data_IF_906853272573
#
_entry.id   IF_906853272573
#
_cell.length_a   1.000
_cell.length_b   1.000
_cell.length_c   1.000
_cell.angle_alpha   90.00
_cell.angle_beta   90.00
_cell.angle_gamma   90.00
#
_symmetry.space_group_name_H-M   'P 1'
#
loop_
_entity.id
_entity.type
_entity.pdbx_description
1 polymer ?
#
# COMPACT_ATOMS: atom_id res chain seq x y z
N UNK A 1 -13.46 1.73 -0.55
CA UNK A 1 -12.70 2.73 -1.34
C UNK A 1 -11.42 3.35 -1.34
N UNK A 2 -10.60 3.54 -2.49
CA UNK A 2 -9.12 4.10 -2.03
C UNK A 2 -9.56 4.84 -1.20
N UNK A 3 -8.92 5.60 -0.72
CA UNK A 3 -8.69 6.90 0.00
C UNK A 3 -8.08 8.55 -1.06
N UNK A 4 -8.59 9.23 -0.82
CA UNK A 4 -7.50 9.89 -1.48
C UNK A 4 -5.83 10.09 -1.31
N UNK A 5 -5.14 10.49 -2.17
CA UNK A 5 -3.95 10.37 -1.56
C UNK A 5 -3.55 12.43 -1.88
N UNK A 6 -3.21 13.14 -1.00
CA UNK A 6 -1.89 13.89 -0.50
C UNK A 6 -0.86 13.97 -0.12
N UNK A 7 0.06 14.43 -0.98
CA UNK A 7 1.63 14.63 -1.29
C UNK A 7 1.77 15.76 -0.42
N UNK A 8 2.56 15.72 0.70
CA UNK A 8 3.20 16.90 1.07
C UNK A 8 4.96 17.11 0.54
N UNK A 9 5.04 17.90 -0.37
CA UNK A 9 6.24 18.07 -0.94
C UNK A 9 6.66 19.40 -0.71
N UNK A 10 8.26 19.63 -0.55
CA UNK A 10 8.93 20.47 -0.36
C UNK A 10 10.64 20.20 0.31
N UNK A 11 11.63 21.37 -0.06
CA UNK A 11 13.05 20.96 0.39
C UNK A 11 13.23 21.01 1.72
N UNK A 12 14.31 20.25 2.56
CA UNK A 12 14.67 19.26 3.33
C UNK A 12 14.63 20.83 4.67
N UNK A 13 14.16 19.96 6.23
CA UNK A 13 13.87 21.49 6.70
C UNK A 13 12.73 22.28 7.28
N UNK A 14 11.82 22.28 6.28
CA UNK A 14 10.89 23.37 5.93
C UNK A 14 9.60 22.77 7.38
N UNK A 15 9.54 21.86 7.69
CA UNK A 15 8.78 20.92 8.84
C UNK A 15 7.40 19.69 7.95
N UNK A 16 8.10 19.20 7.22
CA UNK A 16 7.23 18.58 6.40
C UNK A 16 6.82 17.23 7.57
N UNK A 17 7.89 16.42 8.04
CA UNK A 17 7.52 15.70 8.91
C UNK A 17 6.80 16.01 10.13
N UNK A 18 6.72 17.47 10.55
CA UNK A 18 6.19 17.71 11.33
C UNK A 18 4.81 18.23 11.17
N UNK A 19 4.29 18.83 10.23
CA UNK A 19 3.41 18.79 9.78
C UNK A 19 2.05 17.93 8.92
N UNK A 20 3.06 16.72 8.56
CA UNK A 20 2.64 15.40 8.41
C UNK A 20 1.89 14.26 9.25
N UNK A 21 3.06 14.29 10.62
CA UNK A 21 2.64 13.85 11.92
C UNK A 21 1.13 14.79 12.88
N UNK A 22 1.27 16.41 12.34
CA UNK A 22 0.62 16.67 13.38
C UNK A 22 -1.28 16.54 12.81
N UNK A 23 -1.06 16.26 11.55
CA UNK A 23 -2.38 15.88 10.59
C UNK A 23 -2.98 14.36 10.75
N UNK A 24 -1.50 13.46 10.93
CA UNK A 24 -2.29 12.43 11.13
C UNK A 24 -2.59 11.59 12.65
N UNK A 25 -1.48 12.67 13.80
CA UNK A 25 -1.88 12.52 15.13
C UNK A 25 -3.21 12.75 15.70
N UNK A 26 -4.19 13.49 14.58
CA UNK A 26 -5.56 14.03 15.05
C UNK A 26 -6.46 12.53 15.46
N UNK A 27 -6.00 11.31 15.16
CA UNK A 27 -6.13 9.67 14.61
C UNK A 27 -5.85 8.68 15.81
N UNK A 28 -6.08 8.78 16.83
CA UNK A 28 -5.47 7.96 17.76
C UNK A 28 -5.98 6.45 17.64
N UNK A 29 -5.74 5.67 16.31
CA UNK A 29 -5.39 4.26 16.16
C UNK A 29 -4.66 4.36 15.85
N UNK A 30 -4.87 2.78 17.02
CA UNK A 30 -3.59 1.78 17.22
C UNK A 30 -2.72 1.47 16.63
N UNK A 31 -1.56 2.14 16.18
CA UNK A 31 -0.47 0.70 14.81
C UNK A 31 -0.38 -0.28 15.34
N UNK A 32 -0.90 -1.69 15.11
CA UNK A 32 0.05 -2.73 14.93
C UNK A 32 1.04 -2.78 14.51
N UNK A 33 2.53 -3.32 14.94
CA UNK A 33 4.10 -3.24 14.60
C UNK A 33 3.67 -4.68 13.86
N UNK A 34 3.61 -5.44 12.75
CA UNK A 34 4.50 -6.12 11.93
C UNK A 34 5.84 -6.31 12.04
N UNK A 35 6.65 -7.05 12.49
CA UNK A 35 8.37 -6.99 12.34
C UNK A 35 8.40 -7.93 11.37
N UNK A 36 9.17 -7.23 10.33
CA UNK A 36 10.53 -7.63 9.12
C UNK A 36 10.31 -7.32 8.12
N UNK A 37 9.58 -5.93 8.32
CA UNK A 37 9.51 -4.76 7.05
C UNK A 37 9.77 -3.33 7.83
N UNK A 38 10.95 -2.98 7.20
CA UNK A 38 11.07 -1.41 7.82
C UNK A 38 9.95 -0.44 7.67
N UNK A 39 9.00 -0.30 8.50
CA UNK A 39 8.41 1.11 8.43
C UNK A 39 8.42 1.60 7.62
N UNK A 40 8.13 1.77 6.68
CA UNK A 40 8.25 3.13 5.50
C UNK A 40 7.65 4.39 6.41
N UNK A 41 7.66 4.94 6.80
CA UNK A 41 7.10 6.04 7.71
C UNK A 41 7.62 7.45 6.92
N UNK A 42 5.96 7.01 5.54
CA UNK A 42 6.00 7.98 4.77
C UNK A 42 4.67 8.34 4.33
N UNK A 43 3.67 7.12 4.84
CA UNK A 43 1.87 7.00 4.63
C UNK A 43 1.15 7.19 5.98
N UNK A 44 0.78 8.33 5.83
CA UNK A 44 -0.40 8.58 7.30
C UNK A 44 -1.72 8.40 6.86
N UNK A 45 -2.39 7.47 7.51
CA UNK A 45 -3.95 8.35 7.29
C UNK A 45 -4.52 9.39 8.37
N UNK A 46 -5.44 10.14 7.34
CA UNK A 46 -5.84 11.16 8.62
C UNK A 46 -7.88 11.33 7.70
N UNK A 47 -8.14 11.68 9.18
CA UNK A 47 -9.52 12.43 8.89
C UNK A 47 -9.46 13.83 8.94
N UNK A 48 -10.53 14.75 8.29
CA UNK A 48 -10.95 15.88 7.96
C UNK A 48 -12.10 16.28 7.82
N UNK A 49 -13.24 16.26 8.72
CA UNK A 49 -14.86 16.84 8.36
C UNK A 49 -15.24 15.78 7.82
N UNK A 50 -14.77 14.38 8.44
CA UNK A 50 -15.43 13.02 7.79
C UNK A 50 -14.98 12.69 6.32
N UNK A 51 -13.76 13.38 6.30
CA UNK A 51 -13.06 12.92 4.59
C UNK A 51 -11.75 12.14 5.16
N UNK A 52 -11.95 10.83 5.07
CA UNK A 52 -10.66 9.94 4.80
C UNK A 52 -9.65 10.25 3.82
N UNK A 53 -8.24 10.49 3.86
CA UNK A 53 -7.30 10.35 3.03
C UNK A 53 -5.99 9.87 3.56
N UNK A 54 -4.94 9.46 2.65
CA UNK A 54 -3.62 9.46 3.04
C UNK A 54 -2.71 10.46 3.03
N UNK A 55 -1.64 10.77 3.72
CA UNK A 55 -0.99 12.01 3.52
C UNK A 55 0.26 10.80 3.36
N UNK A 56 1.25 11.38 2.31
CA UNK A 56 2.95 10.92 2.20
C UNK A 56 3.49 12.10 2.23
N UNK A 57 4.70 11.76 2.92
CA UNK A 57 5.96 12.77 3.53
C UNK A 57 7.00 12.13 2.22
N UNK A 58 6.83 12.79 1.04
CA UNK A 58 7.71 12.73 0.17
C UNK A 58 9.03 12.37 0.75
N UNK A 59 10.05 13.26 1.73
CA UNK A 59 11.17 13.60 2.20
C UNK A 59 11.45 11.85 2.77
N UNK A 60 10.62 11.25 4.10
CA UNK A 60 10.74 10.48 4.42
C UNK A 60 10.86 8.93 3.73
N UNK A 61 11.19 8.88 2.56
CA UNK A 61 11.48 7.81 1.65
C UNK A 61 12.95 7.52 0.72
N UNK A 62 14.03 9.00 1.60
CA UNK A 62 15.33 8.90 1.00
C UNK A 62 15.93 7.31 0.94
N UNK A 63 16.17 6.68 -0.27
CA UNK A 63 17.09 5.34 -0.51
C UNK A 63 18.15 6.10 -0.67
N UNK A 64 19.35 5.98 0.47
CA UNK A 64 20.99 5.74 0.19
C UNK A 64 21.52 6.77 -0.60
N UNK A 65 22.53 7.22 -0.13
CA UNK A 65 23.81 8.13 -0.31
C UNK A 65 23.49 9.33 -0.46
N UNK A 66 24.14 10.24 0.49
CA UNK A 66 23.67 11.78 1.31
C UNK A 66 24.56 12.62 -0.14
N UNK A 67 25.03 12.21 -1.49
CA UNK A 67 25.07 13.19 -2.36
C UNK A 67 24.26 13.42 -3.42
N UNK A 68 23.36 13.18 -3.81
CA UNK A 68 22.38 13.59 -4.41
C UNK A 68 20.71 14.37 -3.80
N UNK A 69 21.53 15.29 -3.10
CA UNK A 69 20.38 16.47 -2.55
C UNK A 69 19.67 16.98 -3.76
N UNK A 70 19.59 17.43 -4.65
CA UNK A 70 19.06 18.17 -5.28
C UNK A 70 18.37 17.48 -6.36
N UNK A 71 18.87 15.94 -7.07
CA UNK A 71 18.35 15.16 -7.90
C UNK A 71 16.80 14.16 -6.68
N UNK A 72 17.01 14.67 -5.67
CA UNK A 72 16.23 13.65 -4.94
C UNK A 72 14.79 14.86 -4.77
N UNK A 73 14.96 15.75 -4.63
CA UNK A 73 13.99 16.65 -4.17
C UNK A 73 12.90 17.14 -5.48
N UNK A 74 13.74 17.20 -7.25
CA UNK A 74 12.93 17.99 -7.82
C UNK A 74 12.08 16.03 -8.37
N UNK A 75 12.94 14.99 -7.96
CA UNK A 75 12.24 13.26 -8.21
C UNK A 75 10.83 13.80 -7.37
N UNK A 76 10.85 14.10 -5.92
CA UNK A 76 9.75 14.49 -4.86
C UNK A 76 8.60 14.86 -5.76
N UNK A 77 8.96 16.48 -5.77
CA UNK A 77 7.81 17.04 -6.65
C UNK A 77 7.27 16.71 -7.75
N UNK A 78 8.27 15.57 -9.03
CA UNK A 78 7.73 15.43 -10.30
C UNK A 78 6.27 14.20 -9.62
N UNK A 79 7.04 13.21 -8.61
CA UNK A 79 6.43 12.22 -7.80
C UNK A 79 4.61 12.61 -7.10
N UNK A 80 5.19 13.95 -6.65
CA UNK A 80 3.65 14.18 -5.84
C UNK A 80 3.10 14.56 -6.85
N UNK A 81 3.05 15.59 -7.77
CA UNK A 81 2.42 15.86 -8.57
C UNK A 81 1.30 14.90 -10.02
N UNK A 82 2.31 13.73 -10.08
CA UNK A 82 2.06 12.68 -10.84
C UNK A 82 0.89 11.48 -10.14
N UNK A 83 1.26 11.38 -9.08
CA UNK A 83 0.32 10.45 -7.78
C UNK A 83 -0.51 11.33 -7.09
N UNK A 84 -0.56 12.05 -6.42
CA UNK A 84 -1.19 12.54 -5.36
C UNK A 84 -2.69 13.17 -5.83
N UNK A 85 -3.13 13.19 -5.46
CA UNK A 85 -4.99 13.77 -5.95
C UNK A 85 -4.72 15.08 -5.30
N UNK A 86 -4.28 15.47 -4.39
CA UNK A 86 -4.07 16.77 -4.09
C UNK A 86 -2.41 17.04 -3.46
N UNK A 87 -1.66 18.53 -3.98
CA UNK A 87 -0.21 18.19 -3.75
C UNK A 87 -0.14 19.61 -2.35
N UNK A 88 0.37 19.26 -1.23
CA UNK A 88 0.89 20.23 -0.62
C UNK A 88 2.20 20.76 -1.17
N UNK A 89 2.65 21.91 -1.32
CA UNK A 89 3.88 22.38 -1.32
C UNK A 89 4.20 23.59 -0.04
N UNK A 90 5.09 22.78 1.12
CA UNK A 90 5.12 23.58 2.14
C UNK A 90 6.84 23.93 1.92
N UNK A 91 6.79 25.14 2.09
CA UNK A 91 8.08 26.34 2.39
C UNK A 91 7.85 26.85 3.40
N UNK A 92 9.33 27.63 3.87
CA UNK A 92 9.40 27.82 5.07
C UNK A 92 9.78 29.51 5.57
N UNK A 93 8.20 30.19 5.94
CA UNK A 93 8.25 31.39 6.33
C UNK A 93 9.48 32.33 6.59
N UNK A 94 10.64 31.36 8.00
CA UNK A 94 11.34 32.14 7.76
C UNK A 94 12.56 32.38 8.01
N UNK A 95 12.63 31.66 6.46
CA UNK A 95 14.08 31.51 5.94
C UNK A 95 13.94 31.90 4.31
N UNK A 96 12.61 32.08 3.91
CA UNK A 96 12.18 32.59 2.41
C UNK A 96 12.12 31.61 1.55
N UNK A 97 12.03 32.18 0.17
CA UNK A 97 11.91 31.29 -0.90
C UNK A 97 13.48 31.00 -0.84
N UNK A 98 14.23 29.50 -1.55
CA UNK A 98 15.44 29.32 -2.03
C UNK A 98 15.30 29.17 -3.41
N UNK A 99 16.34 28.49 -4.38
CA UNK A 99 16.06 28.02 -5.49
C UNK A 99 15.89 26.73 -5.62
N UNK A 100 15.61 25.61 -4.42
CA UNK A 100 14.92 24.63 -4.63
C UNK A 100 13.30 24.60 -4.85
N UNK A 101 12.87 25.65 -3.86
CA UNK A 101 11.76 26.08 -4.30
C UNK A 101 11.29 26.30 -4.84
N UNK A 102 11.76 27.48 -6.10
CA UNK A 102 11.51 27.68 -7.38
C UNK A 102 11.58 26.96 -8.31
N UNK A 103 12.42 25.86 -8.17
CA UNK A 103 12.86 24.59 -9.23
C UNK A 103 11.57 23.60 -8.55
N UNK A 104 10.88 23.58 -7.69
CA UNK A 104 9.79 22.36 -7.38
C UNK A 104 8.40 23.47 -7.61
N UNK A 105 8.28 24.64 -7.45
CA UNK A 105 7.10 25.29 -8.12
C UNK A 105 7.22 25.64 -9.69
N UNK A 106 8.43 25.66 -10.25
CA UNK A 106 8.47 25.05 -11.82
C UNK A 106 7.87 23.74 -12.39
N UNK A 107 7.83 23.20 -11.55
CA UNK A 107 7.31 21.85 -11.52
C UNK A 107 6.22 21.93 -11.24
N UNK A 108 5.42 22.03 -10.45
CA UNK A 108 4.26 21.94 -9.88
C UNK A 108 3.59 23.25 -10.29
N UNK A 109 3.69 24.28 -10.99
CA UNK A 109 3.17 24.69 -12.02
C UNK A 109 2.37 24.11 -13.25
N UNK A 110 3.26 22.86 -13.61
CA UNK A 110 2.55 22.55 -14.67
C UNK A 110 1.66 21.13 -14.75
N UNK A 111 1.17 20.78 -13.70
CA UNK A 111 0.15 19.89 -12.99
C UNK A 111 -1.17 20.46 -13.35
N UNK A 112 -1.66 19.66 -13.57
CA UNK A 112 -3.33 20.28 -13.45
C UNK A 112 -3.96 19.38 -12.90
N UNK A 113 -3.15 19.41 -11.07
CA UNK A 113 -3.49 19.05 -9.91
C UNK A 113 -4.01 20.38 -9.17
N UNK A 114 -4.97 19.85 -7.87
CA UNK A 114 -5.06 21.15 -6.97
C UNK A 114 -3.25 21.15 -6.07
N UNK A 115 -2.80 22.45 -6.27
CA UNK A 115 -1.69 22.62 -5.38
C UNK A 115 -1.42 23.93 -4.42
N UNK A 116 -1.85 23.51 -3.28
CA UNK A 116 -1.34 24.43 -2.04
C UNK A 116 -0.14 24.81 -1.57
N UNK A 117 0.41 26.06 -2.04
CA UNK A 117 1.18 26.43 -1.10
C UNK A 117 0.98 27.16 0.13
N UNK A 118 2.04 26.10 0.77
CA UNK A 118 2.04 26.88 2.49
C UNK A 118 2.96 26.82 2.86
N UNK A 119 3.44 27.85 3.77
CA UNK A 119 4.20 29.34 4.41
C UNK A 119 4.13 28.40 5.63
N UNK A 120 4.97 27.42 6.00
CA UNK A 120 4.97 27.16 7.29
C UNK A 120 6.20 27.68 8.28
N UNK A 121 5.96 27.97 9.31
CA UNK A 121 6.69 28.13 10.68
C UNK A 121 6.15 29.84 11.21
N UNK A 122 4.87 29.62 10.55
CA UNK A 122 4.20 31.28 11.04
C UNK A 122 3.58 31.22 12.28
N UNK A 123 4.59 31.52 13.18
CA UNK A 123 4.58 30.89 14.97
C UNK A 123 3.29 32.17 14.97
N UNK A 124 3.63 33.27 14.53
CA UNK A 124 3.07 34.80 15.08
C UNK A 124 1.33 34.98 13.99
N UNK A 125 0.46 34.81 14.72
CA UNK A 125 -1.18 35.05 13.67
C UNK A 125 -1.09 36.14 13.48
N UNK A 126 -1.55 36.67 12.63
CA UNK A 126 -1.93 37.95 11.49
C UNK A 126 -0.93 39.02 11.16
N UNK A 127 -0.10 38.32 11.14
CA UNK A 127 1.22 38.86 10.00
C UNK A 127 1.07 38.60 8.41
N UNK A 128 0.26 39.47 7.55
CA UNK A 128 -0.19 38.82 6.30
C UNK A 128 1.70 39.28 5.52
N UNK A 129 2.26 40.45 6.16
CA UNK A 129 3.14 41.11 4.88
C UNK A 129 4.38 39.94 4.85
N UNK A 130 4.67 39.09 5.65
CA UNK A 130 5.18 38.08 5.23
C UNK A 130 5.07 37.16 4.29
N UNK A 131 4.09 36.98 3.64
CA UNK A 131 3.17 36.29 2.52
C UNK A 131 3.88 36.73 0.89
N UNK A 132 4.13 38.03 0.98
CA UNK A 132 4.20 39.11 -0.26
C UNK A 132 5.19 38.03 -1.11
N UNK A 133 6.43 37.54 -0.51
CA UNK A 133 7.54 37.04 -1.27
C UNK A 133 7.18 36.15 -1.95
N UNK A 134 6.21 34.74 -1.59
CA UNK A 134 5.81 33.78 -1.81
C UNK A 134 4.95 33.43 -3.13
N UNK A 135 4.43 34.65 -3.36
CA UNK A 135 3.32 34.99 -4.56
C UNK A 135 4.26 34.34 -5.69
N UNK A 136 5.29 35.18 -5.66
CA UNK A 136 6.41 35.01 -6.78
C UNK A 136 6.47 33.46 -7.66
N UNK A 137 6.30 32.61 -6.60
CA UNK A 137 5.71 30.89 -7.03
C UNK A 137 4.66 30.48 -7.59
N UNK A 138 4.16 31.72 -8.10
CA UNK A 138 2.83 31.52 -8.91
C UNK A 138 2.66 30.09 -8.77
N UNK A 139 1.74 29.89 -7.62
CA UNK A 139 0.93 28.59 -7.21
C UNK A 139 -0.46 29.00 -6.63
N UNK A 140 -0.64 30.09 -6.61
CA UNK A 140 -1.78 30.91 -6.50
C UNK A 140 -1.23 31.88 -4.69
N UNK A 141 -2.94 31.63 -3.66
CA UNK A 141 -2.61 32.55 -2.69
C UNK A 141 -2.19 31.80 -1.47
N UNK A 142 -0.59 32.27 -0.83
CA UNK A 142 -0.02 31.31 -0.09
C UNK A 142 -1.08 31.00 1.56
N UNK A 143 -0.87 29.89 1.91
CA UNK A 143 -1.59 29.63 3.12
C UNK A 143 -0.59 29.43 4.16
N UNK A 144 -0.51 30.25 5.23
CA UNK A 144 0.44 30.38 6.58
C UNK A 144 -0.08 29.76 7.34
N UNK A 145 0.86 28.92 8.15
CA UNK A 145 0.87 27.85 9.05
C UNK A 145 1.70 27.94 10.11
N UNK A 146 1.89 27.25 11.02
CA UNK A 146 2.38 27.00 12.38
C UNK A 146 2.17 24.68 12.38
N UNK A 147 3.04 24.41 11.94
CA UNK A 147 3.15 23.02 12.43
C UNK A 147 3.30 22.61 13.48
N UNK A 148 4.03 23.86 14.54
CA UNK A 148 4.23 23.51 15.86
C UNK A 148 2.93 23.79 16.64
N UNK A 149 2.56 24.76 16.80
CA UNK A 149 1.45 25.44 17.21
C UNK A 149 0.06 24.98 17.03
N UNK A 150 -0.04 24.92 15.52
CA UNK A 150 -1.31 24.14 14.80
C UNK A 150 -2.06 25.26 14.09
N UNK A 151 -1.73 26.47 14.05
CA UNK A 151 -2.02 27.88 13.59
C UNK A 151 -2.19 27.57 12.32
N UNK A 152 -3.32 28.06 11.49
CA UNK A 152 -3.91 28.15 10.24
C UNK A 152 -3.88 26.75 9.25
N UNK A 153 -3.79 25.38 10.15
CA UNK A 153 -3.49 24.39 9.55
C UNK A 153 -5.39 23.64 9.30
N UNK A 154 -6.63 24.34 9.86
CA UNK A 154 -7.97 23.98 9.82
C UNK A 154 -8.13 24.37 8.87
N UNK A 155 -8.10 25.48 8.35
CA UNK A 155 -8.59 26.43 7.19
C UNK A 155 -8.01 26.22 5.87
N UNK A 156 -6.38 25.41 6.17
CA UNK A 156 -6.19 24.82 5.02
C UNK A 156 -6.84 23.78 4.45
N UNK A 157 -6.83 22.59 5.66
CA UNK A 157 -7.64 20.90 5.53
C UNK A 157 -9.09 21.45 4.64
N UNK A 158 -9.76 22.47 5.72
CA UNK A 158 -11.29 22.12 5.20
C UNK A 158 -11.53 22.59 3.32
N UNK A 159 -10.29 23.62 3.00
CA UNK A 159 -10.11 23.46 1.37
C UNK A 159 -9.68 22.20 0.83
N UNK A 160 -8.42 21.99 1.29
CA UNK A 160 -7.93 20.65 0.73
C UNK A 160 -9.10 19.49 0.88
N UNK A 161 -9.95 19.26 1.62
CA UNK A 161 -11.39 18.71 1.44
C UNK A 161 -12.28 18.82 0.92
N UNK A 162 -12.28 20.24 0.21
CA UNK A 162 -13.29 19.99 -0.66
C UNK A 162 -12.71 20.50 -1.79
N UNK A 163 -11.33 20.11 -2.30
CA UNK A 163 -10.61 19.39 -3.12
C UNK A 163 -10.95 18.36 -3.56
N UNK A 164 -10.57 17.48 -2.44
CA UNK A 164 -11.29 15.97 -2.38
C UNK A 164 -12.27 15.79 -3.20
N UNK A 165 -13.36 16.17 -1.98
CA UNK A 165 -14.69 15.74 -2.21
C UNK A 165 -15.38 16.10 -3.83
N UNK A 166 -14.65 16.86 -4.92
CA UNK A 166 -14.55 16.79 -6.03
C UNK A 166 -13.66 16.05 -7.06
N UNK A 167 -13.42 15.02 -6.20
CA UNK A 167 -13.11 13.76 -7.09
C UNK A 167 -13.38 12.90 -6.79
N UNK A 168 -14.41 12.74 -8.32
CA UNK A 168 -15.33 11.48 -8.70
C UNK A 168 -14.15 10.24 -8.45
N UNK A 169 -14.38 9.53 -7.09
CA UNK A 169 -14.27 8.47 -7.17
C UNK A 169 -15.17 7.53 -8.35
N UNK A 170 -14.74 6.93 -9.22
CA UNK A 170 -15.47 6.20 -9.58
C UNK A 170 -16.54 5.10 -9.42
N UNK A 171 -18.08 4.91 -9.53
CA UNK A 171 -18.82 4.47 -9.02
C UNK A 171 -18.00 3.22 -8.57
N UNK A 172 -18.02 2.00 -8.50
CA UNK A 172 -18.20 0.72 -8.46
C UNK A 172 -18.93 -0.17 -9.81
N UNK A 173 -18.25 -0.40 -10.94
CA UNK A 173 -19.00 -1.14 -11.76
C UNK A 173 -19.94 -2.56 -11.04
N UNK A 174 -21.18 -1.73 -11.30
CA UNK A 174 -22.30 -3.01 -10.39
C UNK A 174 -21.98 -4.22 -10.82
N UNK A 175 -21.02 -4.46 -11.76
CA UNK A 175 -20.73 -5.93 -11.99
C UNK A 175 -19.48 -6.67 -11.00
N UNK A 176 -19.69 -7.53 -10.28
CA UNK A 176 -18.38 -7.95 -9.67
C UNK A 176 -16.89 -8.31 -10.16
N UNK A 177 -15.93 -7.66 -10.05
CA UNK A 177 -14.44 -8.07 -10.64
C UNK A 177 -13.77 -8.26 -9.48
N UNK A 178 -12.55 -9.21 -9.98
CA UNK A 178 -11.48 -9.00 -8.62
C UNK A 178 -10.29 -8.24 -9.54
N UNK A 179 -10.54 -7.58 -8.12
CA UNK A 179 -9.06 -6.50 -8.35
C UNK A 179 -7.95 -7.08 -8.03
N UNK A 180 -6.87 -6.79 -9.44
CA UNK A 180 -5.63 -7.90 -9.44
C UNK A 180 -4.30 -6.42 -9.21
N UNK A 181 -3.88 -6.46 -8.89
CA UNK A 181 -2.42 -5.58 -8.53
C UNK A 181 -1.21 -6.53 -9.21
N UNK A 182 -0.43 -5.85 -9.99
CA UNK A 182 0.66 -6.64 -10.57
C UNK A 182 2.08 -6.06 -9.86
N UNK A 183 2.66 -6.27 -8.55
CA UNK A 183 3.86 -5.56 -8.01
C UNK A 183 5.10 -6.42 -7.90
N UNK A 184 6.20 -5.54 -7.89
CA UNK A 184 7.24 -6.47 -7.76
C UNK A 184 8.41 -5.14 -8.11
N UNK A 185 9.59 -5.76 -8.04
CA UNK A 185 10.99 -4.94 -8.75
C UNK A 185 10.97 -4.28 -10.45
N UNK A 186 11.15 -3.56 -10.72
CA UNK A 186 11.87 -2.84 -12.33
C UNK A 186 12.35 -4.52 -12.87
N UNK A 187 12.14 -4.57 -14.30
CA UNK A 187 12.64 -5.51 -15.27
C UNK A 187 12.31 -7.15 -14.28
N UNK A 188 11.72 -7.44 -13.55
CA UNK A 188 10.91 -8.47 -13.22
C UNK A 188 9.99 -9.43 -14.27
N UNK A 189 9.53 -8.61 -15.25
CA UNK A 189 8.52 -8.91 -16.11
C UNK A 189 7.28 -8.63 -16.11
N UNK A 190 6.66 -7.72 -15.08
CA UNK A 190 5.90 -6.99 -15.19
C UNK A 190 4.64 -6.91 -15.91
N UNK A 191 5.06 -6.21 -17.27
CA UNK A 191 4.53 -5.53 -18.53
C UNK A 191 4.50 -6.95 -19.29
N UNK A 192 5.68 -7.88 -19.58
CA UNK A 192 5.02 -8.92 -19.93
C UNK A 192 4.13 -10.21 -19.54
N UNK A 193 3.99 -10.45 -18.00
CA UNK A 193 2.75 -10.71 -17.82
C UNK A 193 1.88 -10.26 -18.14
N UNK A 194 1.65 -8.75 -17.81
CA UNK A 194 0.16 -8.35 -18.36
C UNK A 194 -0.36 -8.64 -19.32
N UNK A 195 0.91 -8.01 -20.54
CA UNK A 195 0.30 -8.43 -21.87
C UNK A 195 -0.28 -9.92 -22.16
N UNK A 196 0.79 -10.82 -21.58
CA UNK A 196 0.48 -12.22 -22.03
C UNK A 196 -1.03 -12.79 -20.75
N UNK A 197 -1.33 -11.96 -19.97
CA UNK A 197 -2.47 -12.25 -18.87
C UNK A 197 -3.71 -11.38 -20.04
N UNK A 198 -3.55 -10.09 -20.61
CA UNK A 198 -4.48 -9.65 -21.03
C UNK A 198 -4.70 -9.90 -22.76
N UNK A 199 -3.76 -10.19 -23.62
CA UNK A 199 -3.57 -10.67 -25.00
C UNK A 199 -3.99 -12.40 -25.40
N UNK A 200 -4.55 -13.16 -24.56
CA UNK A 200 -4.92 -14.35 -24.46
C UNK A 200 -5.79 -14.61 -24.64
N UNK A 201 -6.03 -16.08 -25.91
CA UNK A 201 -7.09 -16.24 -26.96
C UNK A 201 -8.60 -17.02 -26.32
N UNK A 202 -8.26 -16.74 -24.63
CA UNK A 202 -9.29 -16.95 -23.63
C UNK A 202 -9.86 -15.79 -22.89
N UNK A 203 -8.97 -14.90 -23.05
CA UNK A 203 -9.21 -13.51 -22.33
C UNK A 203 -9.95 -12.34 -23.28
N UNK A 204 -11.05 -11.99 -22.94
CA UNK A 204 -11.92 -10.88 -23.20
C UNK A 204 -11.58 -9.51 -22.69
N UNK A 205 -10.77 -8.42 -23.60
CA UNK A 205 -10.57 -7.41 -22.89
C UNK A 205 -11.47 -5.70 -23.26
N UNK A 206 -12.25 -5.62 -22.46
CA UNK A 206 -13.21 -4.35 -22.69
C UNK A 206 -11.73 -2.69 -22.04
N UNK A 207 -11.61 -1.97 -22.98
CA UNK A 207 -11.54 -1.18 -23.03
C UNK A 207 -12.94 -0.15 -22.33
N UNK A 208 -13.48 -0.13 -21.08
CA UNK A 208 -14.02 0.50 -20.80
C UNK A 208 -13.91 1.91 -20.38
N UNK A 209 -14.69 2.27 -22.05
CA UNK A 209 -14.44 4.12 -21.96
C UNK A 209 -15.36 4.28 -21.48
N UNK A 210 -15.07 4.83 -20.27
CA UNK A 210 -16.16 5.48 -19.69
C UNK A 210 -15.67 6.19 -17.96
N UNK A 211 -14.66 6.22 -17.36
CA UNK A 211 -13.48 6.88 -16.45
C UNK A 211 -12.81 7.83 -17.74
N UNK A 212 -13.40 9.08 -17.30
CA UNK A 212 -12.42 10.28 -17.97
C UNK A 212 -11.70 10.98 -17.04
N UNK A 213 -10.47 10.39 -16.71
CA UNK A 213 -9.31 10.96 -15.95
C UNK A 213 -8.55 9.37 -15.80
N UNK A 214 -8.62 8.79 -15.47
CA UNK A 214 -7.84 7.01 -15.49
C UNK A 214 -8.14 6.18 -16.43
N UNK A 215 -7.57 6.77 -17.63
CA UNK A 215 -7.77 5.21 -18.50
C UNK A 215 -6.27 4.52 -18.42
N UNK A 216 -6.35 3.82 -17.04
CA UNK A 216 -5.56 3.29 -16.38
C UNK A 216 -5.75 1.39 -16.53
N UNK A 217 -6.75 0.98 -16.09
CA UNK A 217 -7.16 -0.26 -15.59
C UNK A 217 -7.63 -0.75 -16.84
N UNK A 218 -7.25 -1.90 -16.53
CA UNK A 218 -7.44 -3.04 -17.72
C UNK A 218 -8.69 -4.41 -17.50
N UNK A 219 -9.77 -4.46 -17.64
CA UNK A 219 -10.79 -5.26 -17.42
C UNK A 219 -10.59 -6.46 -18.19
N UNK A 220 -10.19 -7.87 -17.58
CA UNK A 220 -10.08 -9.37 -18.15
C UNK A 220 -11.30 -10.08 -17.94
N UNK A 221 -11.72 -10.75 -18.84
CA UNK A 221 -12.78 -11.45 -18.84
C UNK A 221 -11.96 -13.14 -18.92
N UNK A 222 -11.92 -14.04 -17.73
CA UNK A 222 -11.18 -15.32 -18.03
C UNK A 222 -12.19 -16.07 -17.15
N UNK A 223 -12.75 -17.35 -18.26
CA UNK A 223 -13.49 -18.57 -17.79
C UNK A 223 -14.52 -18.14 -17.41
N UNK A 224 -15.15 -16.67 -17.19
CA UNK A 224 -16.75 -16.42 -17.22
C UNK A 224 -16.42 -15.53 -15.57
N UNK A 225 -14.94 -15.03 -14.78
CA UNK A 225 -14.74 -14.52 -13.89
C UNK A 225 -14.10 -13.10 -14.62
N UNK A 226 -14.44 -12.06 -13.85
CA UNK A 226 -13.95 -10.62 -14.10
C UNK A 226 -12.78 -10.19 -13.49
N UNK A 227 -11.98 -9.70 -13.92
CA UNK A 227 -10.34 -9.66 -13.41
C UNK A 227 -10.19 -7.77 -14.34
N UNK A 228 -10.13 -6.63 -13.00
CA UNK A 228 -9.60 -5.79 -13.10
C UNK A 228 -8.32 -5.46 -12.58
N UNK A 229 -7.03 -5.95 -13.92
CA UNK A 229 -5.63 -5.56 -13.38
C UNK A 229 -5.49 -3.84 -13.01
N UNK A 230 -5.21 -3.71 -11.78
CA UNK A 230 -4.93 -2.14 -11.70
C UNK A 230 -3.68 -1.57 -12.03
N UNK A 231 -3.69 -0.31 -12.35
CA UNK A 231 -2.67 0.79 -12.71
C UNK A 231 -2.01 -0.36 -13.74
N UNK A 232 -2.57 -0.26 -15.08
CA UNK A 232 -1.90 -0.69 -16.09
C UNK A 232 -0.87 0.04 -17.30
N UNK A 233 -1.38 1.35 -17.28
CA UNK A 233 -0.61 2.21 -17.59
C UNK A 233 0.82 2.73 -17.85
N UNK A 234 0.76 2.35 -16.06
CA UNK A 234 2.69 2.02 -15.61
C UNK A 234 3.19 0.85 -16.08
N UNK A 235 2.78 -0.38 -16.31
CA UNK A 235 3.23 -1.80 -16.44
C UNK A 235 3.37 -1.41 -18.10
N UNK A 236 2.13 -0.45 -19.21
CA UNK A 236 2.72 -0.66 -20.29
C UNK A 236 3.44 0.14 -21.31
N UNK A 237 3.81 1.61 -20.37
CA UNK A 237 4.34 2.50 -20.55
C UNK A 237 6.24 2.75 -20.58
N UNK A 238 6.62 1.06 -19.76
CA UNK A 238 7.98 0.89 -19.46
C UNK A 238 8.85 0.67 -20.37
N UNK A 239 7.93 0.60 -21.59
CA UNK A 239 8.97 0.65 -22.85
C UNK A 239 9.76 1.66 -23.78
N UNK A 240 9.26 2.97 -23.42
CA UNK A 240 10.16 3.85 -24.00
C UNK A 240 10.76 4.97 -23.03
N UNK A 241 10.98 5.20 -21.71
CA UNK A 241 11.15 6.51 -21.06
C UNK A 241 12.31 5.82 -20.09
N UNK A 242 13.15 6.66 -20.19
CA UNK A 242 14.89 6.18 -19.49
C UNK A 242 14.84 6.86 -17.36
N UNK A 243 16.04 6.15 -17.11
CA UNK A 243 15.68 5.34 -15.77
C UNK A 243 15.64 5.85 -14.09
N UNK A 244 15.16 6.91 -14.71
CA UNK A 244 15.35 8.20 -13.44
C UNK A 244 14.46 8.74 -12.40
N UNK A 245 13.36 7.97 -11.95
CA UNK A 245 12.75 7.42 -10.82
C UNK A 245 12.41 6.27 -10.60
N UNK A 246 13.13 5.60 -9.38
CA UNK A 246 12.48 4.60 -8.89
C UNK A 246 11.26 4.94 -7.84
N UNK A 247 11.62 5.86 -7.09
CA UNK A 247 10.38 6.24 -6.37
C UNK A 247 9.02 6.36 -7.06
N UNK A 248 8.83 6.31 -8.20
CA UNK A 248 7.59 6.48 -9.28
C UNK A 248 6.93 5.20 -9.57
N UNK A 249 8.10 4.03 -9.22
CA UNK A 249 7.69 2.36 -9.42
C UNK A 249 6.72 1.84 -8.46
N UNK A 250 7.33 2.93 -7.47
CA UNK A 250 7.22 2.45 -5.78
C UNK A 250 5.73 3.07 -5.45
N UNK A 251 5.34 4.22 -5.64
CA UNK A 251 4.22 4.85 -5.24
C UNK A 251 3.12 4.30 -5.99
N UNK A 252 3.13 4.28 -7.18
CA UNK A 252 2.35 3.53 -8.06
C UNK A 252 2.12 2.46 -7.80
N UNK A 253 3.13 1.22 -7.32
CA UNK A 253 2.77 -0.12 -6.86
C UNK A 253 2.26 -0.03 -5.33
N UNK A 254 2.17 0.86 -4.73
CA UNK A 254 1.03 1.59 -3.47
C UNK A 254 -0.78 1.80 -3.75
N UNK A 255 -0.38 2.33 -4.84
CA UNK A 255 -1.51 2.68 -5.09
C UNK A 255 -2.64 1.46 -5.62
N UNK A 256 -1.61 0.74 -6.53
CA UNK A 256 -2.56 -0.63 -7.08
C UNK A 256 -2.73 -1.29 -5.93
N UNK A 257 -1.45 -1.40 -4.81
CA UNK A 257 -1.92 -2.35 -3.66
C UNK A 257 -3.18 -1.72 -3.03
N UNK A 258 -3.75 -0.56 -2.41
CA UNK A 258 -4.49 -0.18 -2.02
C UNK A 258 -5.77 -0.15 -2.79
N UNK A 259 -6.03 -0.95 -4.10
CA UNK A 259 -6.90 -0.72 -4.62
C UNK A 259 -7.36 -2.73 -4.88
N UNK A 260 -6.43 -2.94 -4.73
CA UNK A 260 -6.79 -4.53 -4.40
C UNK A 260 -6.63 -5.54 -3.97
N UNK A 261 -7.75 -6.73 -4.44
CA UNK A 261 -8.05 -8.03 -3.52
C UNK A 261 -6.84 -8.76 -3.78
N UNK A 262 -6.18 -8.77 -4.48
CA UNK A 262 -5.66 -9.82 -4.86
C UNK A 262 -3.66 -9.37 -5.63
N UNK A 263 -2.76 -8.96 -4.99
CA UNK A 263 -1.43 -8.63 -4.78
C UNK A 263 -0.79 -9.82 -6.12
N UNK A 264 -0.15 -9.68 -7.03
CA UNK A 264 0.52 -10.64 -8.11
C UNK A 264 2.29 -10.52 -7.61
N UNK A 265 3.26 -10.43 -6.75
CA UNK A 265 4.23 -10.61 -6.45
C UNK A 265 4.92 -10.98 -7.54
N UNK A 266 5.59 -10.10 -8.82
CA UNK A 266 6.15 -10.87 -9.46
C UNK A 266 8.06 -10.62 -9.29
N UNK A 267 9.16 -11.82 -9.04
CA UNK A 267 9.97 -11.90 -8.92
C UNK A 267 10.42 -12.59 -10.16
N UNK A 268 11.90 -11.89 -10.16
CA UNK A 268 13.01 -12.24 -11.52
C UNK A 268 13.70 -13.61 -10.95
N UNK A 269 13.46 -14.35 -11.04
CA UNK A 269 14.23 -15.63 -10.97
C UNK A 269 16.02 -15.98 -10.93
N UNK A 270 16.13 -15.30 -12.33
CA UNK A 270 17.47 -15.09 -12.28
C UNK A 270 18.22 -14.33 -11.83
N UNK A 271 17.87 -13.53 -10.76
CA UNK A 271 18.04 -12.39 -9.91
C UNK A 271 17.85 -13.28 -8.12
N UNK A 272 16.74 -13.57 -8.32
CA UNK A 272 16.20 -14.22 -7.09
C UNK A 272 15.82 -13.41 -6.27
N UNK A 273 15.37 -13.64 -4.92
CA UNK A 273 14.30 -12.56 -3.76
C UNK A 273 15.70 -11.43 -3.22
N UNK A 274 15.09 -10.39 -3.53
CA UNK A 274 15.71 -9.29 -3.20
C UNK A 274 14.94 -8.53 -2.07
N UNK A 275 15.64 -7.28 -1.27
CA UNK A 275 14.95 -6.65 -0.19
C UNK A 275 14.00 -6.01 -1.14
N UNK A 276 14.51 -5.40 -2.25
CA UNK A 276 12.86 -4.39 -2.49
C UNK A 276 11.60 -5.38 -3.19
N UNK A 277 11.77 -6.51 -3.13
CA UNK A 277 10.96 -7.53 -3.89
C UNK A 277 10.13 -8.08 -1.98
N UNK A 278 10.83 -8.40 -1.09
CA UNK A 278 10.36 -8.09 0.34
C UNK A 278 9.89 -7.02 0.41
N UNK A 279 10.09 -5.80 0.61
CA UNK A 279 9.53 -4.52 1.19
C UNK A 279 8.40 -4.53 -0.05
N UNK A 280 8.11 -4.59 -0.93
CA UNK A 280 6.74 -4.69 -1.73
C UNK A 280 6.08 -5.54 -1.45
N UNK A 281 6.38 -6.54 -1.20
CA UNK A 281 5.43 -7.83 -0.63
C UNK A 281 5.08 -7.13 0.76
N UNK A 282 5.85 -6.87 1.84
CA UNK A 282 5.78 -6.75 3.07
C UNK A 282 4.54 -5.11 3.21
N UNK A 283 4.72 -4.70 2.36
CA UNK A 283 3.44 -3.63 1.98
C UNK A 283 2.09 -3.56 1.78
N UNK A 284 1.98 -4.98 0.57
CA UNK A 284 0.62 -5.80 0.45
C UNK A 284 0.15 -6.51 1.31
N UNK A 285 1.00 -7.33 2.14
CA UNK A 285 0.66 -8.40 3.28
C UNK A 285 0.06 -6.83 4.69
N UNK A 286 0.81 -5.68 4.85
CA UNK A 286 0.17 -4.91 5.90
C UNK A 286 -1.01 -3.98 5.43
N UNK A 287 -1.30 -3.83 4.31
CA UNK A 287 -3.09 -3.56 3.59
C UNK A 287 -3.53 -4.43 3.44
N UNK A 288 -3.46 -5.78 3.65
CA UNK A 288 -3.96 -7.11 3.91
C UNK A 288 -4.53 -7.44 2.86
N UNK A 289 -4.11 -7.51 1.64
CA UNK A 289 -4.43 -7.92 0.42
C UNK A 289 -4.49 -9.60 0.68
N UNK A 290 -4.76 -10.47 0.16
CA UNK A 290 -4.46 -11.31 -0.57
C UNK A 290 -2.95 -11.45 -1.65
N UNK A 291 -2.61 -12.41 -1.80
CA UNK A 291 -1.20 -12.52 -2.43
C UNK A 291 -0.85 -13.88 -3.08
N UNK A 292 0.13 -13.87 -4.22
CA UNK A 292 0.15 -15.12 -4.90
C UNK A 292 1.82 -14.60 -5.32
N UNK A 293 2.90 -15.05 -5.61
CA UNK A 293 4.29 -14.88 -5.08
C UNK A 293 4.41 -15.64 -7.22
N UNK A 294 4.49 -14.80 -7.67
CA UNK A 294 5.10 -15.55 -9.28
C UNK A 294 6.56 -15.28 -9.69
N UNK A 295 7.20 -16.55 -9.45
CA UNK A 295 8.62 -16.93 -10.06
C UNK A 295 8.64 -16.40 -11.46
N UNK A 296 9.01 -15.88 -12.25
CA UNK A 296 9.03 -15.11 -13.54
C UNK A 296 10.50 -15.85 -14.03
N UNK A 297 10.66 -15.72 -15.22
CA UNK A 297 11.66 -15.92 -16.19
C UNK A 297 11.85 -17.56 -15.55
N UNK A 298 11.40 -18.33 -15.27
CA UNK A 298 11.90 -19.44 -14.81
C UNK A 298 12.61 -20.76 -15.53
N UNK A 299 12.25 -19.75 -17.04
CA UNK A 299 12.50 -21.10 -18.30
C UNK A 299 14.35 -20.46 -18.20
N UNK A 300 15.08 -19.48 -17.52
CA UNK A 300 16.49 -18.97 -17.92
C UNK A 300 17.37 -19.83 -16.54
N UNK A 301 16.15 -20.51 -15.27
CA UNK A 301 17.26 -21.08 -14.30
C UNK A 301 17.51 -23.00 -14.37
N UNK A 302 19.05 -22.94 -14.76
CA UNK A 302 19.22 -24.01 -15.15
C UNK A 302 19.55 -25.22 -13.88
N UNK A 303 19.42 -25.92 -14.04
CA UNK A 303 19.73 -26.80 -13.10
C UNK A 303 18.66 -27.38 -12.12
N UNK A 304 18.02 -28.45 -11.09
CA UNK A 304 17.32 -28.38 -10.26
C UNK A 304 17.88 -27.96 -8.82
N UNK A 305 19.30 -27.56 -8.79
CA UNK A 305 19.74 -26.76 -7.26
C UNK A 305 19.31 -25.91 -7.70
N UNK A 306 19.57 -24.88 -8.19
CA UNK A 306 19.49 -23.41 -8.52
C UNK A 306 17.59 -23.19 -8.05
N UNK A 307 17.33 -23.85 -8.70
CA UNK A 307 15.63 -23.84 -8.60
C UNK A 307 15.28 -24.27 -7.38
N UNK A 308 16.10 -25.28 -6.60
CA UNK A 308 15.55 -25.53 -5.33
C UNK A 308 15.98 -24.62 -4.22
N UNK A 309 17.27 -23.93 -4.34
CA UNK A 309 17.53 -22.62 -3.75
C UNK A 309 16.81 -21.56 -3.54
N UNK A 310 15.94 -20.66 -4.62
CA UNK A 310 15.19 -20.33 -4.56
C UNK A 310 13.90 -20.59 -4.63
N UNK A 311 13.57 -21.48 -4.17
CA UNK A 311 12.58 -21.80 -3.44
C UNK A 311 12.34 -22.15 -1.36
N UNK A 312 13.82 -22.44 -1.57
CA UNK A 312 14.19 -22.22 0.01
C UNK A 312 14.50 -20.64 0.38
N UNK A 313 14.89 -19.82 -0.48
CA UNK A 313 15.71 -18.52 0.04
C UNK A 313 14.08 -18.16 0.35
N UNK A 314 13.06 -18.17 -0.68
CA UNK A 314 11.40 -17.35 -0.83
C UNK A 314 10.58 -17.77 0.56
N UNK A 315 10.79 -19.32 1.32
CA UNK A 315 10.27 -19.79 2.28
C UNK A 315 10.88 -19.41 3.41
N UNK A 316 12.28 -19.09 3.50
CA UNK A 316 12.69 -18.54 4.75
C UNK A 316 12.59 -17.28 4.86
N UNK A 317 13.02 -16.47 4.08
CA UNK A 317 12.48 -14.92 3.95
C UNK A 317 11.68 -14.19 4.02
N UNK A 318 10.41 -14.92 2.92
CA UNK A 318 9.03 -14.82 2.77
C UNK A 318 8.19 -14.83 4.16
N UNK A 319 8.82 -14.95 4.96
CA UNK A 319 7.81 -16.00 6.29
C UNK A 319 6.16 -15.37 6.75
N UNK A 320 6.66 -14.23 6.46
CA UNK A 320 5.26 -12.74 6.64
C UNK A 320 4.10 -13.01 5.85
N UNK A 321 4.43 -13.71 4.46
CA UNK A 321 3.46 -13.60 3.62
C UNK A 321 3.57 -15.24 3.09
N UNK A 322 4.32 -16.40 4.46
CA UNK A 322 3.83 -17.72 4.04
C UNK A 322 2.93 -18.35 4.04
N UNK A 323 1.41 -17.37 3.72
CA UNK A 323 0.53 -17.73 3.21
C UNK A 323 0.47 -18.05 1.86
N UNK A 324 1.02 -17.66 0.90
CA UNK A 324 0.91 -17.20 -0.60
C UNK A 324 1.40 -18.20 -1.13
N UNK A 325 0.26 -18.30 -2.01
CA UNK A 325 1.19 -19.49 -3.26
C UNK A 325 2.30 -19.04 -4.01
N UNK A 326 3.26 -20.29 -3.82
CA UNK A 326 4.69 -19.66 -5.31
C UNK A 326 4.47 -20.55 -6.80
N UNK A 327 4.59 -19.75 -7.29
CA UNK A 327 3.88 -20.32 -8.86
C UNK A 327 4.86 -19.73 -9.91
N UNK A 328 5.84 -20.72 -10.10
CA UNK A 328 7.12 -20.68 -11.64
C UNK A 328 6.61 -20.60 -12.82
N UNK A 329 6.78 -19.18 -13.84
CA UNK A 329 6.23 -19.39 -15.07
C UNK A 329 7.33 -18.57 -15.91
N UNK A 330 6.94 -18.28 -17.48
CA UNK A 330 7.58 -17.97 -17.61
C UNK A 330 6.57 -16.81 -18.63
N UNK A 331 6.79 -15.55 -18.68
CA UNK A 331 5.57 -14.36 -18.82
C UNK A 331 5.73 -14.58 -20.42
N UNK A 332 7.36 -14.50 -20.91
CA UNK A 332 7.75 -14.17 -22.41
C UNK A 332 7.39 -15.68 -23.38
N UNK A 333 7.57 -16.73 -23.12
CA UNK A 333 6.80 -17.72 -23.59
C UNK A 333 5.39 -18.53 -23.15
N UNK A 334 4.76 -17.39 -22.52
CA UNK A 334 3.65 -18.03 -21.53
C UNK A 334 3.26 -19.53 -20.81
N UNK A 335 4.37 -19.85 -20.94
CA UNK A 335 4.43 -21.30 -19.98
C UNK A 335 4.12 -20.85 -18.58
N UNK A 336 3.03 -21.95 -18.21
CA UNK A 336 2.29 -22.20 -17.14
C UNK A 336 1.88 -20.30 -16.60
N UNK A 337 1.40 -19.89 -17.36
CA UNK A 337 0.31 -18.44 -17.28
C UNK A 337 -0.69 -18.84 -16.71
N UNK A 338 -1.46 -19.86 -17.19
CA UNK A 338 -2.74 -19.61 -16.65
C UNK A 338 -3.21 -20.50 -15.70
N UNK A 339 -2.03 -20.74 -14.88
CA UNK A 339 -1.77 -21.52 -13.29
C UNK A 339 -2.40 -19.96 -12.68
N UNK A 340 -1.38 -18.75 -12.79
CA UNK A 340 -2.35 -17.44 -12.35
C UNK A 340 -3.25 -17.51 -12.00
N UNK A 341 -4.30 -17.52 -12.97
CA UNK A 341 -5.60 -17.13 -12.79
C UNK A 341 -6.44 -18.61 -11.75
N UNK A 342 -5.81 -19.46 -11.56
CA UNK A 342 -6.62 -20.69 -10.64
C UNK A 342 -6.31 -19.95 -9.41
N UNK A 343 -4.81 -19.52 -9.34
CA UNK A 343 -4.24 -19.10 -7.85
C UNK A 343 -5.00 -17.89 -7.63
N UNK A 344 -5.56 -16.94 -8.27
CA UNK A 344 -6.19 -15.57 -7.97
C UNK A 344 -7.61 -16.10 -7.82
N UNK A 345 -8.20 -17.29 -8.20
CA UNK A 345 -9.20 -17.23 -7.79
C UNK A 345 -9.31 -17.78 -6.60
N UNK A 346 -8.46 -18.99 -6.20
CA UNK A 346 -8.34 -19.74 -4.83
C UNK A 346 -8.01 -18.34 -3.76
N UNK A 347 -7.21 -17.72 -4.19
CA UNK A 347 -7.02 -16.40 -3.55
C UNK A 347 -7.71 -15.71 -2.64
N UNK A 348 -8.97 -15.68 -4.06
CA UNK A 348 -9.74 -14.33 -3.52
C UNK A 348 -10.85 -15.10 -2.78
N UNK A 349 -10.95 -16.69 -3.47
CA UNK A 349 -12.64 -17.43 -2.50
C UNK A 349 -11.82 -17.48 -1.13
N UNK A 350 -10.78 -17.40 -0.74
CA UNK A 350 -10.24 -17.84 1.14
C UNK A 350 -10.19 -16.38 1.11
N UNK A 351 -9.89 -15.34 0.29
CA UNK A 351 -9.91 -13.81 1.25
C UNK A 351 -11.15 -13.26 1.52
N UNK A 352 -12.35 -13.41 0.62
CA UNK A 352 -13.70 -13.74 1.17
C UNK A 352 -14.42 -14.42 1.69
N UNK A 353 -14.13 -15.54 1.91
CA UNK A 353 -14.64 -16.88 3.13
C UNK A 353 -14.92 -16.18 4.48
N UNK A 354 -16.12 -16.94 4.61
CA UNK A 354 -17.01 -16.68 6.01
C UNK A 354 -17.39 -18.49 6.71
N UNK A 355 -16.26 -18.20 7.52
CA UNK A 355 -16.05 -19.46 8.33
C UNK A 355 -17.23 -20.00 9.41
N UNK A 356 -18.52 -20.54 9.35
CA UNK A 356 -19.08 -20.61 10.46
C UNK A 356 -18.67 -20.72 11.95
N UNK A 357 -19.29 -19.87 12.51
CA UNK A 357 -18.65 -19.73 14.04
C UNK A 357 -19.31 -20.69 14.73
N UNK A 358 -19.51 -21.65 14.80
CA UNK A 358 -19.71 -23.29 15.32
C UNK A 358 -18.07 -24.01 14.69
N UNK A 359 -18.44 -23.96 14.03
CA UNK A 359 -16.76 -24.90 13.00
C UNK A 359 -15.89 -24.09 13.92
N UNK A 360 -15.51 -22.66 14.22
CA UNK A 360 -14.08 -21.96 15.03
C UNK A 360 -14.50 -22.14 16.09
N UNK A 361 -15.42 -22.18 17.50
CA UNK A 361 -15.39 -23.06 18.08
C UNK A 361 -15.24 -24.20 18.46
N UNK A 362 -16.03 -25.10 17.79
CA UNK A 362 -14.64 -26.50 18.11
C UNK A 362 -13.75 -26.16 18.01
N UNK A 363 -13.13 -25.91 16.85
CA UNK A 363 -11.97 -25.96 16.48
C UNK A 363 -11.04 -25.15 17.67
N UNK A 364 -11.76 -24.30 18.74
CA UNK A 364 -10.90 -23.61 19.72
C UNK A 364 -11.03 -24.94 20.37
N UNK A 365 -11.94 -24.86 20.97
CA UNK A 365 -12.16 -26.28 22.22
C UNK A 365 -11.03 -27.44 21.78
N UNK A 366 -10.48 -27.89 20.77
CA UNK A 366 -9.83 -28.56 20.35
C UNK A 366 -8.03 -28.12 20.87
N UNK A 367 -8.05 -26.86 20.84
CA UNK A 367 -6.79 -26.14 20.98
C UNK A 367 -6.90 -25.74 22.46
N UNK A 368 -7.85 -25.67 23.22
CA UNK A 368 -7.94 -25.95 24.94
C UNK A 368 -7.76 -26.96 25.18
N UNK A 369 -7.85 -28.42 24.94
CA UNK A 369 -7.56 -29.28 24.85
C UNK A 369 -6.37 -29.76 25.08
N UNK A 370 -5.26 -29.17 23.90
CA UNK A 370 -3.91 -29.34 23.37
C UNK A 370 -3.13 -28.64 25.07
N UNK A 371 -3.79 -28.00 26.27
CA UNK A 371 -3.20 -27.20 27.19
C UNK A 371 -2.46 -26.25 26.80
N UNK A 372 -1.97 -25.79 25.36
CA UNK A 372 -0.96 -24.82 25.29
C UNK A 372 -1.97 -23.23 25.13
N UNK A 373 -1.05 -22.58 25.97
CA UNK A 373 -1.40 -21.18 26.68
C UNK A 373 -0.35 -20.56 27.22
N UNK A 374 -0.83 -19.01 27.13
CA UNK A 374 0.24 -18.16 27.74
C UNK A 374 -0.37 -17.64 29.62
N UNK A 375 0.82 -17.48 30.04
CA UNK A 375 0.39 -17.14 30.99
C UNK A 375 1.59 -15.82 31.88
N UNK A 376 1.45 -14.91 32.37
CA UNK A 376 1.94 -13.84 32.90
C UNK A 376 1.88 -13.85 34.83
N UNK A 377 2.94 -14.64 35.45
CA UNK A 377 2.97 -14.25 36.89
C UNK A 377 1.63 -15.50 37.03
N UNK A 378 0.92 -14.66 38.11
CA UNK A 378 -0.60 -15.52 38.39
C UNK A 378 -1.87 -15.48 37.16
N UNK A 379 -1.57 -14.44 35.81
CA UNK A 379 -2.02 -14.05 35.33
C UNK A 379 -2.50 -15.40 33.98
N UNK A 380 -3.64 -16.42 33.76
CA UNK A 380 -3.66 -17.17 32.49
C UNK A 380 -4.59 -16.82 31.71
N UNK A 381 -4.12 -16.72 30.39
CA UNK A 381 -5.02 -16.85 29.12
C UNK A 381 -6.02 -17.52 29.21
N UNK A 382 -7.13 -17.10 29.33
CA UNK A 382 -8.67 -18.24 28.71
C UNK A 382 -9.24 -17.79 27.41
N UNK A 383 -9.23 -18.45 26.45
CA UNK A 383 -9.83 -17.91 25.38
C UNK A 383 -11.70 -19.13 25.78
N UNK A 384 -12.67 -17.80 25.22
CA UNK A 384 -13.54 -17.94 25.97
C UNK A 384 -14.37 -18.40 24.33
N UNK A 385 -14.35 -17.89 23.37
CA UNK A 385 -14.93 -17.84 22.17
C UNK A 385 -14.25 -17.31 20.61
N UNK A 386 -14.43 -17.25 19.92
CA UNK A 386 -13.76 -17.08 18.94
C UNK A 386 -15.19 -16.85 17.48
N UNK A 387 -15.22 -15.66 17.15
CA UNK A 387 -15.97 -15.12 15.91
C UNK A 387 -15.22 -14.61 15.07
N UNK A 388 -15.46 -14.46 13.52
CA UNK A 388 -15.50 -14.48 12.25
C UNK A 388 -15.93 -12.47 12.54
N UNK A 389 -15.72 -11.54 12.31
CA UNK A 389 -15.98 -10.62 12.57
C UNK A 389 -15.74 -9.55 11.07
N UNK A 390 -15.10 -9.98 10.46
CA UNK A 390 -14.60 -8.96 8.61
C UNK A 390 -14.10 -10.11 7.62
N UNK A 391 -14.26 -10.17 6.58
CA UNK A 391 -13.46 -10.39 5.44
C UNK A 391 -12.95 -9.31 4.62
N UNK A 392 -12.18 -9.69 3.73
CA UNK A 392 -10.79 -9.08 2.97
C UNK A 392 -10.04 -8.37 3.59
N UNK A 393 -8.70 -8.71 4.30
CA UNK A 393 -8.63 -9.96 4.65
C UNK A 393 -10.02 -10.82 6.00
N UNK A 394 -10.37 -12.02 6.25
CA UNK A 394 -10.75 -12.68 7.01
C UNK A 394 -10.10 -12.06 8.48
N UNK A 395 -11.43 -11.67 9.16
CA UNK A 395 -10.81 -10.76 10.52
C UNK A 395 -11.42 -11.90 11.76
N UNK A 396 -10.52 -12.45 12.96
CA UNK A 396 -10.95 -13.02 13.54
C UNK A 396 -10.78 -12.54 15.23
N UNK A 397 -12.17 -12.61 15.88
CA UNK A 397 -12.09 -12.07 17.16
C UNK A 397 -12.43 -12.98 17.97
N UNK A 398 -10.95 -12.66 18.88
CA UNK A 398 -11.11 -14.10 19.99
C UNK A 398 -11.73 -13.20 21.45
N UNK A 399 -12.50 -13.65 22.08
CA UNK A 399 -13.04 -13.04 23.45
C UNK A 399 -12.41 -14.15 24.35
N UNK A 400 -11.49 -13.32 25.39
CA UNK A 400 -10.57 -13.89 26.49
C UNK A 400 -10.83 -12.95 27.36
N UNK A 401 -10.04 -13.26 29.09
CA UNK A 401 -10.02 -13.02 30.28
C UNK A 401 -9.37 -12.23 30.09
N UNK A 402 -8.18 -11.85 29.50
CA UNK A 402 -6.79 -11.12 29.69
C UNK A 402 -5.99 -10.90 28.16
N UNK A 403 -6.89 -10.68 27.11
CA UNK A 403 -5.61 -9.64 26.34
C UNK A 403 -4.78 -9.79 26.65
N UNK A 404 -4.72 -8.68 27.40
CA UNK A 404 -2.95 -7.86 27.80
C UNK A 404 -1.56 -9.03 27.99
N UNK A 405 -2.23 -10.08 28.15
CA UNK A 405 -1.48 -10.94 28.57
C UNK A 405 -0.80 -11.91 27.20
N UNK A 406 -1.46 -11.87 26.11
CA UNK A 406 -1.65 -12.73 24.54
C UNK A 406 0.00 -11.71 24.16
N UNK A 407 0.81 -12.50 23.73
CA UNK A 407 2.02 -12.63 23.04
C UNK A 407 2.22 -12.31 21.08
N UNK A 408 2.97 -11.86 20.82
CA UNK A 408 3.61 -12.00 18.99
C UNK A 408 3.69 -13.72 19.05
N UNK A 409 4.09 -14.57 19.98
CA UNK A 409 4.23 -15.87 19.66
C UNK A 409 2.98 -16.98 19.47
N UNK A 410 2.39 -16.02 20.66
CA UNK A 410 1.17 -16.53 20.52
C UNK A 410 -0.19 -16.68 19.44
N UNK A 411 -0.16 -15.47 18.55
CA UNK A 411 -0.78 -14.97 18.27
C UNK A 411 -0.40 -15.88 16.84
N UNK A 412 0.81 -15.62 16.70
CA UNK A 412 1.52 -17.09 15.83
C UNK A 412 1.05 -18.01 15.12
N UNK A 413 1.54 -18.66 17.12
CA UNK A 413 0.33 -20.35 17.06
C UNK A 413 -0.71 -20.51 16.96
N UNK A 414 -1.54 -19.53 17.27
CA UNK A 414 -3.21 -19.29 16.92
C UNK A 414 -3.37 -19.39 15.61
N UNK A 415 -2.83 -18.30 15.06
CA UNK A 415 -2.74 -18.18 13.21
C UNK A 415 -2.12 -19.74 12.46
N UNK A 416 -1.09 -20.00 12.71
CA UNK A 416 -0.70 -21.54 12.44
C UNK A 416 -1.97 -22.47 12.53
N UNK A 417 -2.09 -22.91 13.86
CA UNK A 417 -3.40 -23.80 14.16
C UNK A 417 -4.85 -23.55 13.63
N UNK A 418 -5.22 -22.06 12.92
CA UNK A 418 -6.07 -21.67 12.40
C UNK A 418 -5.74 -22.33 10.85
N UNK A 419 -4.80 -21.99 10.01
CA UNK A 419 -4.23 -22.48 8.99
C UNK A 419 -4.03 -23.91 8.76
N UNK A 420 -3.78 -23.88 9.95
CA UNK A 420 -3.72 -26.47 9.62
C UNK A 420 -5.56 -26.55 9.46
N UNK A 421 -6.21 -25.53 10.44
CA UNK A 421 -7.68 -26.33 10.36
C UNK A 421 -8.44 -25.72 9.20
N UNK A 422 -8.09 -24.63 8.38
CA UNK A 422 -9.04 -24.04 7.55
C UNK A 422 -8.37 -23.80 6.46
N UNK A 423 -8.79 -23.83 5.53
CA UNK A 423 -7.98 -23.63 3.93
C UNK A 423 -7.73 -21.94 4.03
N UNK A 424 -6.74 -21.36 4.21
CA UNK A 424 -5.99 -20.03 4.16
C UNK A 424 -5.33 -19.41 3.49
N UNK A 425 -5.01 -20.55 2.30
CA UNK A 425 -4.37 -20.26 1.54
C UNK A 425 -4.31 -18.90 0.61
N UNK A 426 -3.54 -18.27 0.29
CA UNK A 426 -3.11 -17.14 -0.28
C UNK A 426 -3.69 -16.08 0.19
N UNK A 427 -4.64 -15.45 1.50
CA UNK A 427 -4.94 -15.00 2.40
C UNK A 427 -3.87 -14.50 3.30
N UNK A 428 -3.61 -13.62 3.92
CA UNK A 428 -3.55 -13.16 5.25
C UNK A 428 -4.55 -13.40 6.18
N UNK A 429 -4.64 -13.43 7.52
CA UNK A 429 -5.76 -13.38 8.75
C UNK A 429 -5.11 -12.17 9.14
N UNK A 430 -6.36 -11.47 10.27
CA UNK A 430 -6.58 -11.19 10.92
C UNK A 430 -6.95 -11.25 12.46
N UNK A 431 -5.90 -11.36 13.58
CA UNK A 431 -6.80 -11.64 15.03
C UNK A 431 -6.26 -10.15 15.59
N UNK A 432 -7.74 -10.55 16.81
CA UNK A 432 -8.05 -9.43 17.46
C UNK A 432 -8.70 -10.30 19.03
N UNK A 433 -8.01 -10.02 19.80
CA UNK A 433 -7.93 -10.04 21.41
C UNK A 433 -9.00 -9.61 22.36
N UNK A 434 -10.71 -9.49 22.18
CA UNK A 434 -11.04 -8.42 23.05
C UNK A 434 -11.02 -9.46 24.55
N UNK A 435 -11.44 -8.34 25.64
CA UNK A 435 -12.20 -8.74 27.00
C UNK A 435 -13.95 -8.56 27.03
N UNK A 436 -14.09 -9.95 26.85
CA UNK A 436 -15.77 -10.08 27.36
C UNK A 436 -16.01 -9.47 28.70
N UNK A 437 -16.83 -8.46 28.07
CA UNK A 437 -17.11 -7.97 29.49
C UNK A 437 -18.38 -9.01 30.54
#
# INVERSE_FOLDING_TARGET
>A
MPLPLVAVVGRPNVGKSTFVNRIAQADEAIVHEMRGVTRDRSYHEADWNGVEFKLVDTGGIEMGDDDAFQGSIRAQAIAGANEADVVIFLVDGKTGINADDEAVARILRKTNKPVFLVVNKMDTPNRSDELWEFYQLGLGDPWPVSSLHGHGTGDLLDEIVNELRKIDFPAEDDEPSINVAIIGRPNAGKSSLTNKMTNNDRSIVSDVAGTTRDAIDTTVEHDGTRYTIVDTAGLRRKSQIDQDVEYYGFVRAMRAIDRADVALLVIDSTLGLTDQDQRVAGYAAERGCAMVIVLNKWDLVEGPEAKADIRERIADRMTFVGYAPVIAISALTGKKVDRIWEAIDKAYENYVQTIPTNKLNTWLSGIRESGHTVSNGKAVLRMKYVTQTGTKPPYFTFFVNRPDVVTDNYERFLENRLREGFDLEGTPVKLKFKKKD
#
